data_IF_301914475588
#
_entry.id   IF_301914475588
#
_cell.length_a   1.000
_cell.length_b   1.000
_cell.length_c   1.000
_cell.angle_alpha   90.00
_cell.angle_beta   90.00
_cell.angle_gamma   90.00
#
_symmetry.space_group_name_H-M   'P 1'
#
loop_
_entity.id
_entity.type
_entity.pdbx_description
1 polymer ?
#
# COMPACT_ATOMS: atom_id res chain seq x y z
N UNK A 1 -12.72 -2.91 -4.15
CA UNK A 1 -12.26 -1.93 -5.25
C UNK A 1 -11.38 -0.94 -4.44
N UNK A 2 -9.90 -1.02 -4.94
CA UNK A 2 -9.34 -0.24 -4.09
C UNK A 2 -8.07 0.60 -5.01
N UNK A 3 -7.87 2.14 -4.83
CA UNK A 3 -6.29 2.35 -4.80
C UNK A 3 -5.68 2.35 -3.62
N UNK A 4 -4.71 1.85 -3.55
CA UNK A 4 -3.48 1.72 -2.78
C UNK A 4 -2.24 2.84 -2.76
N UNK A 5 -1.67 3.44 -1.86
CA UNK A 5 -1.01 4.51 -1.69
C UNK A 5 0.09 3.43 -0.47
N UNK A 6 1.39 3.93 -0.94
CA UNK A 6 2.58 3.61 0.26
C UNK A 6 3.40 4.45 0.94
N UNK A 7 3.44 5.17 2.08
CA UNK A 7 4.40 6.25 2.36
C UNK A 7 5.71 5.53 1.78
N UNK A 8 6.66 6.14 1.24
CA UNK A 8 7.72 5.65 1.42
C UNK A 8 8.92 5.86 2.19
N UNK A 9 8.52 7.00 3.43
CA UNK A 9 9.32 7.07 4.52
C UNK A 9 8.94 5.28 5.48
N UNK A 10 7.39 5.55 5.64
CA UNK A 10 6.82 4.88 6.86
C UNK A 10 7.01 2.99 6.45
N UNK A 11 6.93 2.92 5.44
CA UNK A 11 6.27 1.95 4.75
C UNK A 11 4.83 1.35 5.03
N UNK A 12 4.67 2.05 5.52
CA UNK A 12 2.20 2.11 5.93
C UNK A 12 1.77 2.20 4.38
N UNK A 13 1.18 1.35 4.37
CA UNK A 13 -0.19 1.47 2.90
C UNK A 13 -1.34 1.19 4.01
N UNK A 14 -2.11 2.24 2.53
CA UNK A 14 -3.61 3.01 3.24
C UNK A 14 -4.45 2.85 1.91
N UNK A 15 -5.00 2.66 1.79
CA UNK A 15 -6.46 2.83 0.70
C UNK A 15 -6.74 4.27 0.47
N UNK A 16 -6.95 5.10 -0.44
CA UNK A 16 -7.33 6.38 -0.55
C UNK A 16 -8.25 6.79 0.05
N UNK A 17 -9.42 6.00 0.58
CA UNK A 17 -10.52 5.84 1.29
C UNK A 17 -9.79 6.46 2.63
N UNK A 18 -9.28 5.59 3.00
CA UNK A 18 -8.31 5.32 4.65
C UNK A 18 -7.47 6.55 4.93
N UNK A 19 -6.55 7.09 3.98
CA UNK A 19 -6.71 8.47 4.02
C UNK A 19 -7.00 10.04 3.84
N UNK A 20 -7.99 9.80 3.11
CA UNK A 20 -8.61 10.90 3.26
C UNK A 20 -9.69 10.96 4.79
N UNK A 21 -10.49 9.41 4.83
CA UNK A 21 -10.75 9.53 6.69
C UNK A 21 -9.59 9.80 7.72
N UNK A 22 -8.59 9.74 7.08
CA UNK A 22 -7.50 10.11 8.27
C UNK A 22 -7.09 11.95 7.49
N UNK A 23 -7.81 12.73 7.48
CA UNK A 23 -7.64 13.57 7.07
C UNK A 23 -5.80 13.96 6.27
N UNK A 24 -5.44 12.66 5.72
CA UNK A 24 -4.40 12.68 4.87
C UNK A 24 -4.20 13.32 3.68
N UNK A 25 -5.29 13.18 2.85
CA UNK A 25 -5.66 13.35 1.56
C UNK A 25 -6.42 15.13 1.90
N UNK A 26 -5.88 15.29 0.92
CA UNK A 26 -6.42 17.10 0.39
C UNK A 26 -8.01 16.76 0.07
N UNK A 27 -8.65 18.25 0.11
CA UNK A 27 -9.73 18.01 -0.23
C UNK A 27 -10.27 17.68 -1.83
N UNK A 28 -9.22 18.12 -2.23
CA UNK A 28 -9.39 17.55 -3.69
C UNK A 28 -9.33 16.20 -4.57
N UNK A 29 -9.00 15.73 -3.13
CA UNK A 29 -8.62 14.15 -3.19
C UNK A 29 -6.82 13.42 -3.53
N UNK A 30 -5.98 14.80 -3.82
CA UNK A 30 -4.73 14.53 -3.72
C UNK A 30 -4.65 14.20 -2.55
N UNK A 31 -3.19 13.25 -2.90
CA UNK A 31 -2.44 12.33 -1.61
C UNK A 31 -0.77 12.78 -1.88
N UNK A 32 -0.86 13.90 -0.94
CA UNK A 32 0.46 14.82 -0.50
C UNK A 32 1.47 13.50 -0.78
N UNK A 33 2.59 14.17 -0.66
CA UNK A 33 4.08 13.51 -0.06
C UNK A 33 3.88 13.33 1.62
N UNK A 34 4.95 12.31 1.81
CA UNK A 34 5.67 10.69 1.36
C UNK A 34 4.94 10.21 0.79
N UNK A 35 3.00 10.14 0.66
CA UNK A 35 2.94 8.87 0.22
C UNK A 35 2.59 8.93 -1.37
N UNK A 36 2.73 8.07 -1.90
CA UNK A 36 2.91 7.34 -3.27
C UNK A 36 1.95 5.99 -4.10
N UNK A 37 1.19 6.54 -4.80
CA UNK A 37 0.85 5.57 -5.42
C UNK A 37 1.28 4.49 -6.13
N UNK A 38 0.49 2.99 -5.09
CA UNK A 38 0.86 1.67 -5.96
C UNK A 38 0.12 1.47 -7.47
N UNK A 39 1.07 1.02 -8.38
CA UNK A 39 1.05 1.16 -9.51
C UNK A 39 -0.45 -0.66 -9.33
N UNK A 40 -1.78 -0.50 -9.79
CA UNK A 40 -2.14 -1.89 -10.07
C UNK A 40 -3.53 -1.18 -10.59
N UNK A 41 -4.47 -1.66 -10.72
CA UNK A 41 -5.97 -1.62 -11.20
C UNK A 41 -6.57 -0.95 -9.65
N UNK A 42 -7.64 -0.22 -10.19
CA UNK A 42 -8.27 0.92 -9.29
C UNK A 42 -9.40 0.09 -8.59
N UNK A 43 -9.94 -1.25 -9.30
CA UNK A 43 -10.69 -2.39 -8.47
C UNK A 43 -10.03 -3.44 -7.82
N UNK A 44 -9.37 -3.38 -7.60
CA UNK A 44 -8.57 -4.42 -6.43
C UNK A 44 -8.94 -4.59 -5.07
N UNK A 45 -9.18 -5.89 -4.96
CA UNK A 45 -9.51 -6.57 -3.91
C UNK A 45 -8.62 -7.34 -3.49
N UNK A 46 -8.55 -7.22 -1.82
CA UNK A 46 -7.64 -7.91 -1.00
C UNK A 46 -7.73 -9.14 -0.36
N UNK A 47 -8.78 -10.08 -0.92
CA UNK A 47 -9.08 -11.00 -1.31
C UNK A 47 -8.59 -11.68 -2.16
N UNK A 48 -8.39 -10.87 -3.37
CA UNK A 48 -7.59 -11.98 -4.65
C UNK A 48 -5.94 -11.26 -4.73
N UNK A 49 -5.86 -9.87 -4.31
CA UNK A 49 -4.41 -8.88 -4.43
C UNK A 49 -3.99 -8.91 -3.16
N UNK A 50 -2.56 -9.39 -2.86
CA UNK A 50 -1.36 -9.06 -2.06
C UNK A 50 -1.30 -7.58 -2.74
N UNK A 51 -0.83 -6.53 -1.32
CA UNK A 51 0.02 -5.49 -1.70
C UNK A 51 0.93 -5.68 -0.73
N UNK A 52 2.05 -5.86 -1.32
CA UNK A 52 3.68 -5.84 -1.51
C UNK A 52 4.05 -4.63 -0.91
N UNK A 53 5.65 -4.73 -0.12
CA UNK A 53 6.18 -3.79 0.35
C UNK A 53 7.59 -4.21 -0.21
N UNK A 54 8.81 -3.38 -0.22
CA UNK A 54 10.05 -3.61 0.26
C UNK A 54 10.72 -2.25 0.39
N UNK A 55 11.74 -2.44 1.19
CA UNK A 55 12.95 -1.72 1.47
C UNK A 55 13.80 -1.94 0.59
N UNK A 56 13.86 -0.54 -0.03
CA UNK A 56 15.38 0.10 -1.46
C UNK A 56 16.01 0.86 -0.82
N UNK A 57 17.10 1.11 -0.44
CA UNK A 57 18.00 1.60 0.51
C UNK A 57 16.95 2.70 1.55
N UNK A 58 16.92 3.96 1.66
CA UNK A 58 16.22 4.21 2.78
C UNK A 58 14.56 4.77 1.95
N UNK A 59 14.26 4.12 1.10
CA UNK A 59 12.66 4.27 0.83
C UNK A 59 12.27 3.24 0.45
N UNK A 60 10.60 2.93 1.27
CA UNK A 60 9.74 1.86 1.01
C UNK A 60 8.89 1.73 -0.74
N UNK A 61 8.98 0.72 -1.34
CA UNK A 61 8.19 0.59 -2.35
C UNK A 61 7.43 -0.50 -2.84
N UNK A 62 6.11 -0.14 -2.92
CA UNK A 62 4.78 -0.91 -3.13
C UNK A 62 4.37 -1.38 -4.52
N UNK A 63 3.96 -2.62 -3.90
CA UNK A 63 3.14 -3.47 -5.80
C UNK A 63 2.13 -4.01 -5.83
N UNK A 64 1.64 -4.18 -6.23
CA UNK A 64 -0.07 -4.78 -6.04
C UNK A 64 -0.07 -6.42 -6.91
N UNK A 65 0.16 -7.24 -6.70
CA UNK A 65 0.07 -8.95 -7.26
C UNK A 65 -1.06 -9.91 -7.29
N UNK A 66 -1.81 -10.02 -7.65
CA UNK A 66 -2.49 -11.36 -8.03
C UNK A 66 -1.82 -12.65 -6.48
N UNK A 67 -2.67 -12.60 -5.58
CA UNK A 67 -2.25 -13.84 -4.16
C UNK A 67 -2.12 -15.43 -5.12
N UNK A 68 -1.53 -16.14 -4.78
CA UNK A 68 -0.95 -17.69 -4.75
C UNK A 68 -0.58 -17.49 -6.20
N UNK A 69 -0.35 -16.05 -6.68
CA UNK A 69 0.06 -16.73 -8.11
C UNK A 69 2.01 -16.97 -8.00
N UNK A 70 2.25 -17.21 -9.17
CA UNK A 70 3.73 -17.06 -9.26
C UNK A 70 4.83 -16.21 -9.15
N UNK A 71 3.84 -14.98 -9.34
CA UNK A 71 5.14 -13.59 -9.31
C UNK A 71 4.57 -13.29 -7.91
N UNK A 72 4.05 -13.67 -7.05
CA UNK A 72 3.74 -13.70 -6.00
C UNK A 72 4.58 -14.54 -4.82
N UNK A 73 5.12 -15.53 -5.33
CA UNK A 73 5.77 -16.56 -4.67
C UNK A 73 7.51 -15.97 -4.69
N UNK A 74 7.44 -15.42 -6.15
CA UNK A 74 8.90 -15.14 -6.41
C UNK A 74 8.99 -13.70 -5.57
N UNK A 75 8.21 -12.72 -5.23
CA UNK A 75 8.50 -11.64 -4.57
C UNK A 75 8.95 -11.78 -3.68
N UNK A 76 7.82 -12.31 -2.98
CA UNK A 76 8.32 -12.85 -1.51
C UNK A 76 9.97 -13.57 -1.38
N UNK A 77 10.22 -14.34 -2.35
CA UNK A 77 11.46 -15.25 -2.28
C UNK A 77 12.58 -14.16 -2.34
N UNK A 78 11.89 -13.03 -3.28
CA UNK A 78 12.94 -11.65 -3.71
C UNK A 78 12.83 -11.04 -2.27
N UNK A 79 12.94 -11.04 -0.85
CA UNK A 79 12.55 -10.28 0.48
C UNK A 79 11.56 -9.10 0.31
N UNK A 80 10.39 -9.40 -0.53
CA UNK A 80 9.23 -8.42 -0.35
C UNK A 80 8.56 -9.09 0.30
N UNK A 81 7.63 -7.90 1.50
CA UNK A 81 6.61 -8.27 2.44
C UNK A 81 5.17 -8.51 1.68
N UNK A 82 4.76 -9.22 2.00
CA UNK A 82 3.02 -9.11 2.07
C UNK A 82 2.52 -7.97 3.65
N UNK A 83 2.11 -7.17 2.89
CA UNK A 83 0.78 -6.33 4.34
C UNK A 83 -0.08 -7.00 4.83
N UNK A 84 -0.22 -7.45 5.85
CA UNK A 84 -1.45 -8.11 6.22
C UNK A 84 -2.74 -7.48 5.56
N UNK A 85 -4.06 -7.45 6.18
CA UNK A 85 -5.08 -6.94 5.59
C UNK A 85 -5.55 -5.89 6.66
N UNK A 86 -5.15 -6.36 8.31
CA UNK A 86 -5.01 -5.65 8.83
C UNK A 86 -4.72 -4.68 9.49
N UNK A 87 -3.21 -4.39 8.97
CA UNK A 87 -2.28 -3.84 9.18
C UNK A 87 -2.42 -2.80 7.66
N UNK A 88 -3.24 -2.78 7.21
CA UNK A 88 -3.42 -1.75 5.79
C UNK A 88 -4.62 -0.65 6.46
N UNK A 89 -3.58 0.87 6.54
CA UNK A 89 -4.20 1.87 7.43
C UNK A 89 -3.10 3.05 7.26
N UNK A 90 -3.28 3.94 7.53
CA UNK A 90 -2.33 5.25 7.71
C UNK A 90 -1.99 4.82 9.64
N UNK A 91 -0.76 5.11 9.98
CA UNK A 91 -0.34 4.84 10.81
C UNK A 91 -0.87 5.80 12.42
N UNK A 92 -1.64 4.66 13.08
CA UNK A 92 -2.43 5.38 14.22
C UNK A 92 -2.40 6.49 14.80
N UNK A 93 -3.11 7.48 14.04
CA UNK A 93 -2.80 8.87 15.13
C UNK A 93 -3.89 8.66 16.11
N UNK A 94 -2.67 7.97 16.96
CA UNK A 94 -3.59 7.78 18.45
C UNK A 94 -3.49 9.76 18.86
N UNK A 95 -5.06 9.72 19.00
CA UNK A 95 -5.05 11.34 20.09
C UNK A 95 -5.08 11.00 21.27
#
# INVERSE_FOLDING_TARGET
>A
MAVFYIDTRSGHVATQRQLTEAAVAEPDGTVPRPWHRIQGTGDATTMWYAVMRRKEREIFIGALVLRHSPHHSLLLKRGWQEIPVPEIGPPDVSD
#
